data_IF_889462585385
#
_entry.id   IF_889462585385
#
_cell.length_a   1.000
_cell.length_b   1.000
_cell.length_c   1.000
_cell.angle_alpha   90.00
_cell.angle_beta   90.00
_cell.angle_gamma   90.00
#
_symmetry.space_group_name_H-M   'P 1'
#
loop_
_entity.id
_entity.type
_entity.pdbx_description
1 polymer ?
#
# COMPACT_ATOMS: atom_id res chain seq x y z
N UNK A 1 -13.88 40.21 9.69
CA UNK A 1 -12.30 39.33 9.92
C UNK A 1 -13.07 38.39 9.73
N UNK A 2 -12.35 37.72 8.80
CA UNK A 2 -12.39 36.00 8.79
C UNK A 2 -11.26 35.39 9.99
N UNK A 3 -11.50 34.60 11.00
CA UNK A 3 -10.55 34.29 11.77
C UNK A 3 -9.57 33.09 10.92
N UNK A 4 -7.95 33.56 11.13
CA UNK A 4 -7.06 32.90 10.92
C UNK A 4 -6.76 31.64 11.64
N UNK A 5 -7.27 30.10 10.92
CA UNK A 5 -7.80 29.06 11.71
C UNK A 5 -6.12 28.75 11.31
N UNK A 6 -5.31 28.84 12.38
CA UNK A 6 -3.67 28.66 12.79
C UNK A 6 -4.04 27.04 12.19
N UNK A 7 -2.95 26.41 11.52
CA UNK A 7 -2.89 24.73 11.10
C UNK A 7 -2.88 24.06 12.56
N UNK A 8 -2.95 23.61 12.98
CA UNK A 8 -2.31 22.60 13.91
C UNK A 8 -0.77 21.93 13.57
N UNK A 9 -0.01 22.27 14.81
CA UNK A 9 1.64 22.27 13.96
C UNK A 9 2.13 20.65 14.28
N UNK A 10 1.61 19.95 13.82
CA UNK A 10 1.77 18.89 13.59
C UNK A 10 2.66 18.30 13.04
N UNK A 11 4.01 17.64 12.92
CA UNK A 11 5.61 17.86 12.45
C UNK A 11 4.86 17.15 11.03
N UNK A 12 4.52 16.89 9.89
CA UNK A 12 4.92 16.19 8.79
C UNK A 12 5.84 15.02 8.89
N UNK A 13 5.44 14.09 8.87
CA UNK A 13 6.20 12.67 8.68
C UNK A 13 5.71 12.08 7.17
N UNK A 14 6.98 12.18 6.68
CA UNK A 14 7.29 11.51 5.54
C UNK A 14 8.24 10.47 5.14
N UNK A 15 7.90 9.51 4.11
CA UNK A 15 8.78 8.40 3.96
C UNK A 15 9.35 8.01 2.17
N UNK A 16 10.07 7.57 2.13
CA UNK A 16 11.07 6.58 1.17
C UNK A 16 10.71 5.28 1.37
N UNK A 17 10.34 4.44 0.80
CA UNK A 17 10.19 3.18 0.88
C UNK A 17 10.31 2.67 -0.25
N UNK A 18 11.70 2.46 -0.86
CA UNK A 18 12.14 1.27 -2.13
C UNK A 18 12.06 -0.19 -1.70
N UNK A 19 11.33 -0.95 -3.18
CA UNK A 19 11.99 -2.14 -2.68
C UNK A 19 13.48 -2.73 -3.74
N UNK A 20 13.95 -3.65 -2.26
CA UNK A 20 15.72 -3.69 -3.21
C UNK A 20 15.69 -4.67 -4.12
N UNK A 21 15.09 -4.11 -5.04
CA UNK A 21 15.04 -5.34 -6.55
C UNK A 21 16.01 -4.62 -7.74
N UNK A 22 17.07 -3.76 -7.36
CA UNK A 22 18.20 -3.55 -7.98
C UNK A 22 18.91 -2.04 -7.50
N UNK A 23 19.87 -1.93 -7.95
CA UNK A 23 20.27 -0.27 -7.63
C UNK A 23 19.63 0.69 -8.05
N UNK A 24 19.63 1.43 -7.27
CA UNK A 24 18.41 2.90 -7.53
C UNK A 24 19.01 3.54 -8.59
N UNK A 25 17.54 4.07 -9.79
CA UNK A 25 18.51 5.06 -10.88
C UNK A 25 17.56 6.51 -10.27
N UNK A 26 17.80 7.55 -11.56
CA UNK A 26 17.43 8.60 -11.50
C UNK A 26 16.61 9.34 -10.73
N UNK A 27 15.28 8.58 -11.22
CA UNK A 27 13.98 8.33 -10.95
C UNK A 27 13.50 8.11 -9.28
N UNK A 28 14.11 7.09 -8.67
CA UNK A 28 14.02 6.73 -7.35
C UNK A 28 14.80 7.75 -6.52
N UNK A 29 15.80 8.47 -7.01
CA UNK A 29 16.66 9.23 -6.38
C UNK A 29 16.03 10.60 -6.02
N UNK A 30 15.08 10.98 -7.44
CA UNK A 30 14.56 11.80 -7.19
C UNK A 30 13.02 11.82 -6.27
N UNK A 31 12.58 10.61 -6.63
CA UNK A 31 11.18 10.62 -5.58
C UNK A 31 11.86 10.83 -4.13
N UNK A 32 12.57 10.33 -3.75
CA UNK A 32 13.56 10.19 -2.37
C UNK A 32 14.13 11.71 -2.25
N UNK A 33 14.61 12.21 -3.34
CA UNK A 33 14.71 13.82 -2.64
C UNK A 33 13.30 14.60 -2.84
N UNK A 34 12.32 14.54 -3.55
CA UNK A 34 11.06 15.15 -3.32
C UNK A 34 10.62 15.28 -2.31
N UNK A 35 10.20 13.58 -1.16
CA UNK A 35 9.76 13.10 -0.40
C UNK A 35 10.23 13.81 0.80
N UNK A 36 11.92 13.89 0.42
CA UNK A 36 12.62 14.27 1.42
C UNK A 36 12.50 16.07 2.11
N UNK A 37 12.59 16.66 0.84
CA UNK A 37 12.28 18.01 1.08
C UNK A 37 11.21 18.49 1.49
N UNK A 38 9.88 17.96 1.16
CA UNK A 38 8.69 18.03 1.33
C UNK A 38 8.23 18.23 2.94
N UNK A 39 9.26 17.04 3.93
CA UNK A 39 9.53 17.04 5.14
C UNK A 39 10.49 18.41 5.75
N UNK A 40 11.81 18.14 5.29
CA UNK A 40 13.04 18.49 5.90
C UNK A 40 12.43 20.06 5.90
N UNK A 41 12.00 21.09 4.40
CA UNK A 41 11.74 22.32 4.75
C UNK A 41 10.74 22.71 6.10
N UNK A 42 9.89 21.59 6.45
CA UNK A 42 8.66 21.81 7.42
C UNK A 42 9.08 21.33 9.04
N UNK A 43 10.17 21.14 9.24
CA UNK A 43 10.79 20.59 10.44
C UNK A 43 10.21 18.83 10.94
N UNK A 44 9.70 18.22 9.71
CA UNK A 44 9.42 16.89 9.80
C UNK A 44 10.33 15.88 10.24
N UNK A 45 9.53 14.78 10.22
CA UNK A 45 10.67 13.62 10.32
C UNK A 45 10.22 12.17 8.97
N UNK A 46 11.57 12.32 8.50
CA UNK A 46 11.81 11.62 7.42
C UNK A 46 12.22 10.08 7.87
N UNK A 47 11.67 8.83 7.18
CA UNK A 47 11.54 7.60 7.54
C UNK A 47 12.19 7.01 6.43
N UNK A 48 13.18 6.10 6.50
CA UNK A 48 13.18 4.92 5.62
C UNK A 48 12.72 3.52 5.94
N UNK A 49 12.06 2.91 4.93
CA UNK A 49 11.58 1.77 5.08
C UNK A 49 11.51 0.58 4.35
N UNK A 50 12.06 -0.34 4.53
CA UNK A 50 12.82 -1.66 3.28
C UNK A 50 11.34 -2.49 2.82
N UNK A 51 11.06 -2.40 1.29
CA UNK A 51 10.17 -3.05 1.07
C UNK A 51 10.32 -4.40 0.04
N UNK A 52 10.60 -5.34 1.28
CA UNK A 52 11.39 -6.22 1.08
C UNK A 52 10.34 -7.65 0.85
N UNK A 53 8.83 -7.44 1.10
CA UNK A 53 7.50 -8.55 0.84
C UNK A 53 8.13 -9.23 -0.38
N UNK A 54 8.39 -9.24 -1.36
CA UNK A 54 8.42 -9.92 -2.73
C UNK A 54 9.77 -10.70 -2.78
N UNK A 55 9.83 -11.57 -1.98
CA UNK A 55 11.19 -12.36 -2.05
C UNK A 55 11.72 -12.50 -3.84
N UNK A 56 11.30 -13.29 -4.72
CA UNK A 56 11.45 -13.54 -5.89
C UNK A 56 11.78 -11.87 -6.28
N UNK A 57 12.13 -11.02 -5.97
CA UNK A 57 12.50 -9.58 -6.62
C UNK A 57 13.17 -8.58 -5.72
N UNK A 58 13.28 -10.11 -4.16
CA UNK A 58 14.66 -9.21 -3.48
C UNK A 58 16.29 -9.63 -3.71
N UNK A 59 16.68 -8.70 -4.09
CA UNK A 59 18.50 -8.75 -4.43
C UNK A 59 19.43 -8.32 -3.07
N UNK A 60 19.63 -9.31 -2.41
CA UNK A 60 21.28 -9.41 -1.76
C UNK A 60 21.55 -8.20 -2.44
N UNK A 61 22.08 -7.36 -0.99
CA UNK A 61 23.35 -6.04 -1.22
C UNK A 61 22.16 -4.91 -1.88
N UNK A 62 21.35 -4.81 -2.05
CA UNK A 62 21.00 -3.72 -2.68
C UNK A 62 20.30 -2.60 -1.75
N UNK A 63 19.18 -2.95 -1.03
CA UNK A 63 19.02 -2.15 0.40
C UNK A 63 20.30 -1.53 0.90
N UNK A 64 21.48 -1.74 1.26
CA UNK A 64 22.80 -1.17 1.63
C UNK A 64 22.92 -0.40 0.19
N UNK A 65 22.99 -0.79 -0.93
CA UNK A 65 23.51 0.00 -1.56
C UNK A 65 22.66 1.36 -1.73
N UNK A 66 21.38 0.80 -1.54
CA UNK A 66 20.50 1.83 -1.95
C UNK A 66 20.90 2.65 -0.47
N UNK A 67 20.86 2.53 0.72
CA UNK A 67 21.00 3.42 1.61
C UNK A 67 22.28 4.49 1.31
N UNK A 68 23.38 3.53 1.03
CA UNK A 68 24.80 4.29 0.48
C UNK A 68 25.02 5.38 -0.58
N UNK A 69 23.57 4.94 -1.74
CA UNK A 69 23.80 5.86 -2.73
C UNK A 69 22.63 7.15 -2.45
N UNK A 70 22.09 7.44 -1.28
CA UNK A 70 21.17 8.21 -1.19
C UNK A 70 22.05 9.14 0.23
N UNK A 71 22.85 8.53 1.19
CA UNK A 71 23.35 9.10 2.08
C UNK A 71 24.66 10.09 1.50
N UNK A 72 25.12 9.22 0.04
CA UNK A 72 26.06 10.16 -0.86
C UNK A 72 25.69 11.16 -1.27
N UNK A 73 24.14 11.36 -1.80
CA UNK A 73 22.89 12.40 -2.56
C UNK A 73 22.77 13.14 -1.05
N UNK A 74 23.54 13.60 -0.15
CA UNK A 74 23.17 13.99 1.26
C UNK A 74 21.96 14.05 2.28
N UNK A 75 21.09 12.91 1.56
CA UNK A 75 19.77 12.53 2.30
C UNK A 75 20.01 12.14 3.60
N UNK A 76 19.49 12.41 4.25
CA UNK A 76 19.57 11.50 5.86
C UNK A 76 18.20 11.17 6.02
N UNK A 77 17.66 10.49 7.68
CA UNK A 77 16.68 9.69 7.60
C UNK A 77 16.35 9.73 9.47
N UNK A 78 15.72 10.04 10.18
CA UNK A 78 15.48 10.04 11.86
C UNK A 78 14.82 8.59 11.89
N UNK A 79 14.05 7.85 11.18
CA UNK A 79 13.55 6.35 11.54
C UNK A 79 14.20 5.46 10.31
N UNK A 80 14.17 4.65 10.56
CA UNK A 80 14.97 3.43 9.80
C UNK A 80 15.18 1.95 10.29
N UNK A 81 15.79 0.80 9.76
CA UNK A 81 15.95 -0.23 10.34
C UNK A 81 16.68 -0.51 11.89
N UNK A 82 17.82 0.58 11.27
CA UNK A 82 19.17 0.65 11.99
C UNK A 82 18.64 2.05 13.46
N UNK A 83 18.51 3.19 12.84
CA UNK A 83 17.75 4.05 13.52
C UNK A 83 16.74 3.28 14.85
N UNK A 84 16.28 2.52 14.13
CA UNK A 84 14.42 2.55 14.92
C UNK A 84 13.80 2.92 14.59
N UNK A 85 12.65 3.67 15.87
CA UNK A 85 11.80 4.69 16.08
C UNK A 85 10.79 3.85 16.28
N UNK A 86 9.33 4.78 16.60
CA UNK A 86 8.47 4.52 17.64
C UNK A 86 7.69 3.51 16.80
N UNK A 87 7.56 3.38 15.63
CA UNK A 87 7.07 1.91 14.32
C UNK A 87 7.32 1.40 14.34
N UNK A 88 8.87 1.19 14.49
CA UNK A 88 9.48 0.08 14.23
C UNK A 88 8.77 -1.60 14.41
N UNK A 89 9.13 -2.49 13.59
CA UNK A 89 10.24 -2.77 12.61
C UNK A 89 10.54 -1.87 11.28
N UNK A 90 10.69 -1.20 10.20
CA UNK A 90 11.03 -0.53 9.61
C UNK A 90 11.60 -1.35 8.31
N UNK A 91 11.16 -2.74 8.35
CA UNK A 91 11.77 -3.45 7.33
C UNK A 91 10.46 -4.82 7.30
N UNK A 92 9.86 -4.21 5.46
CA UNK A 92 8.20 -5.23 5.92
C UNK A 92 8.31 -6.51 6.47
N UNK A 93 9.15 -7.33 5.45
CA UNK A 93 9.49 -8.45 6.27
C UNK A 93 9.09 -9.29 7.80
N UNK A 94 9.20 -8.24 8.47
CA UNK A 94 9.54 -8.64 9.94
C UNK A 94 8.23 -7.96 10.36
N UNK A 95 7.32 -7.05 9.89
CA UNK A 95 5.80 -7.07 10.39
C UNK A 95 4.50 -8.05 10.17
N UNK A 96 5.30 -9.15 9.58
CA UNK A 96 4.27 -10.09 9.41
C UNK A 96 2.72 -10.09 10.32
N UNK A 97 3.48 -9.94 11.78
CA UNK A 97 2.66 -9.55 12.77
C UNK A 97 1.49 -8.87 12.89
N UNK A 98 1.89 -8.01 12.29
CA UNK A 98 0.83 -6.80 12.39
C UNK A 98 0.02 -6.79 11.43
N UNK A 99 0.85 -7.31 10.43
CA UNK A 99 -0.15 -7.52 9.21
C UNK A 99 -1.49 -8.29 9.27
N UNK A 100 -0.87 -9.66 10.01
CA UNK A 100 -1.92 -10.74 10.56
C UNK A 100 -3.26 -9.47 11.46
N UNK A 101 -2.74 -8.98 12.55
CA UNK A 101 -3.43 -8.27 12.77
C UNK A 101 -4.50 -7.53 12.41
N UNK A 102 -4.32 -6.87 11.52
CA UNK A 102 -4.80 -6.15 10.26
C UNK A 102 -5.89 -6.76 9.57
N UNK A 103 -5.46 -7.79 9.05
CA UNK A 103 -6.26 -8.88 8.57
C UNK A 103 -7.34 -9.28 9.37
N UNK A 104 -7.26 -10.00 10.35
CA UNK A 104 -7.82 -10.25 11.43
C UNK A 104 -9.11 -9.28 11.67
N UNK A 105 -8.75 -8.17 11.91
CA UNK A 105 -9.67 -6.69 12.08
C UNK A 105 -10.71 -6.69 10.75
N UNK A 106 -9.81 -7.55 9.55
CA UNK A 106 -10.63 -6.44 8.30
C UNK A 106 -12.46 -7.55 8.25
N UNK A 107 -11.56 -8.75 8.57
CA UNK A 107 -12.08 -10.13 8.57
C UNK A 107 -13.24 -9.92 9.29
N UNK A 108 -13.03 -9.36 10.47
CA UNK A 108 -14.22 -9.66 11.63
C UNK A 108 -15.44 -8.52 11.30
N UNK A 109 -14.83 -7.36 10.28
CA UNK A 109 -15.66 -6.19 10.04
C UNK A 109 -15.93 -6.69 8.79
N UNK A 110 -15.90 -7.73 8.09
CA UNK A 110 -17.09 -8.19 6.68
C UNK A 110 -16.05 -7.69 5.50
N UNK A 111 -14.83 -6.83 5.79
CA UNK A 111 -14.03 -6.47 4.57
C UNK A 111 -13.12 -7.24 3.95
N UNK A 112 -13.66 -8.36 4.22
CA UNK A 112 -12.23 -9.29 3.56
C UNK A 112 -13.12 -10.48 2.91
N UNK A 113 -12.56 -11.29 1.38
CA UNK A 113 -14.04 -12.81 0.79
C UNK A 113 -12.48 -13.13 0.03
N UNK A 114 -12.59 -14.53 0.03
CA UNK A 114 -12.10 -15.58 -0.79
C UNK A 114 -12.39 -15.12 -2.04
N UNK A 115 -11.25 -15.54 -2.94
CA UNK A 115 -11.09 -15.69 -4.47
C UNK A 115 -10.32 -16.32 -5.24
N UNK A 116 -10.44 -17.32 -5.96
CA UNK A 116 -9.96 -18.38 -6.70
C UNK A 116 -9.57 -18.48 -8.29
N UNK A 117 -10.22 -17.11 -8.66
CA UNK A 117 -10.13 -16.24 -10.07
C UNK A 117 -8.59 -15.78 -10.00
N UNK A 118 -8.10 -16.08 -11.37
CA UNK A 118 -6.50 -15.62 -11.96
C UNK A 118 -7.07 -14.25 -12.11
N UNK A 119 -6.04 -13.63 -12.44
CA UNK A 119 -6.45 -11.68 -13.20
C UNK A 119 -6.44 -12.30 -14.38
N UNK A 120 -6.59 -13.53 -15.36
CA UNK A 120 -6.64 -13.46 -16.84
C UNK A 120 -8.40 -14.30 -16.94
N UNK A 121 -8.85 -14.63 -15.65
CA UNK A 121 -10.55 -14.87 -15.69
C UNK A 121 -11.17 -13.67 -15.79
N UNK A 122 -10.33 -12.93 -14.80
CA UNK A 122 -11.06 -11.43 -14.87
C UNK A 122 -11.53 -10.58 -15.92
N UNK A 123 -9.75 -10.34 -16.53
CA UNK A 123 -9.96 -10.19 -17.77
C UNK A 123 -10.85 -10.33 -19.05
N UNK A 124 -11.12 -12.19 -19.00
CA UNK A 124 -11.67 -12.55 -19.96
C UNK A 124 -13.39 -12.36 -19.64
N UNK A 125 -13.35 -11.98 -18.52
CA UNK A 125 -15.20 -11.68 -17.41
C UNK A 125 -15.47 -9.83 -18.03
N UNK A 126 -14.36 -9.20 -18.08
CA UNK A 126 -14.41 -7.89 -18.23
C UNK A 126 -14.78 -7.78 -19.86
N UNK A 127 -13.83 -8.19 -20.95
CA UNK A 127 -14.04 -7.97 -22.25
C UNK A 127 -15.44 -8.86 -22.60
N UNK A 128 -16.25 -9.66 -22.01
CA UNK A 128 -17.26 -10.28 -22.57
C UNK A 128 -18.42 -8.91 -22.87
N UNK A 129 -19.25 -9.64 -23.95
CA UNK A 129 -20.09 -8.47 -24.48
C UNK A 129 -21.43 -7.82 -23.36
N UNK A 130 -21.50 -7.89 -22.31
CA UNK A 130 -22.32 -7.25 -21.89
C UNK A 130 -21.19 -6.57 -20.53
N UNK A 131 -19.83 -6.49 -20.31
CA UNK A 131 -18.90 -5.48 -19.54
C UNK A 131 -19.09 -4.19 -19.57
N UNK A 132 -19.70 -3.19 -18.61
CA UNK A 132 -19.93 -2.18 -18.75
C UNK A 132 -18.28 -1.64 -18.20
N UNK A 133 -18.50 0.03 -18.75
CA UNK A 133 -17.29 0.53 -18.92
C UNK A 133 -16.74 0.45 -17.86
N UNK A 134 -15.10 0.81 -17.83
CA UNK A 134 -14.32 0.59 -16.66
C UNK A 134 -14.06 -0.80 -16.47
N UNK A 135 -13.28 -1.48 -17.72
CA UNK A 135 -12.65 -2.82 -17.03
C UNK A 135 -11.53 -3.04 -16.49
N UNK A 136 -11.66 -2.54 -15.62
CA UNK A 136 -10.42 -2.97 -14.01
C UNK A 136 -10.58 -3.37 -12.63
N UNK A 137 -11.69 -2.84 -12.62
CA UNK A 137 -12.54 -3.75 -11.68
C UNK A 137 -13.27 -4.56 -11.47
N UNK A 138 -12.85 -5.49 -9.93
CA UNK A 138 -13.24 -6.54 -9.86
C UNK A 138 -15.04 -6.57 -9.68
N UNK A 139 -15.96 -7.55 -10.50
CA UNK A 139 -17.21 -7.09 -10.69
C UNK A 139 -17.87 -7.45 -9.45
N UNK A 140 -18.88 -6.70 -8.93
CA UNK A 140 -19.21 -7.09 -7.65
C UNK A 140 -20.50 -7.68 -7.30
N UNK A 141 -21.02 -8.40 -8.39
CA UNK A 141 -21.58 -9.35 -8.91
C UNK A 141 -21.05 -10.90 -8.76
N UNK A 142 -19.82 -10.73 -8.45
CA UNK A 142 -18.86 -11.84 -8.54
C UNK A 142 -18.13 -12.45 -6.91
N UNK A 143 -18.93 -11.22 -6.12
CA UNK A 143 -18.35 -11.03 -4.98
C UNK A 143 -19.01 -12.80 -4.50
N UNK A 144 -19.05 -13.63 -3.23
CA UNK A 144 -19.22 -14.50 -2.51
C UNK A 144 -20.63 -13.86 -1.48
N UNK A 145 -22.16 -14.75 -1.71
CA UNK A 145 -22.87 -13.96 -1.32
C UNK A 145 -22.95 -14.96 0.32
N UNK A 146 -22.32 -16.04 0.03
CA UNK A 146 -22.67 -16.88 1.53
C UNK A 146 -20.95 -17.15 2.12
N UNK A 147 -20.50 -17.32 2.90
CA UNK A 147 -19.06 -17.50 3.05
C UNK A 147 -19.39 -18.51 4.30
N UNK A 148 -18.45 -19.91 4.57
CA UNK A 148 -18.71 -20.88 5.60
C UNK A 148 -18.06 -19.92 7.24
N UNK A 149 -18.26 -20.56 8.16
CA UNK A 149 -18.24 -19.28 9.18
C UNK A 149 -16.70 -19.29 9.30
N UNK A 150 -16.50 -20.77 9.39
CA UNK A 150 -14.46 -20.99 9.21
C UNK A 150 -13.64 -20.69 7.86
N UNK A 151 -14.43 -19.41 7.00
CA UNK A 151 -13.60 -19.43 5.81
C UNK A 151 -12.54 -18.98 5.83
N UNK A 152 -12.29 -17.87 6.92
CA UNK A 152 -10.81 -17.20 7.17
C UNK A 152 -9.52 -17.70 7.39
N UNK A 153 -10.25 -18.67 8.64
CA UNK A 153 -9.09 -19.52 9.34
C UNK A 153 -8.88 -20.75 8.61
N UNK A 154 -9.48 -21.09 7.24
CA UNK A 154 -9.41 -21.47 6.06
C UNK A 154 -8.04 -21.36 5.56
N UNK A 155 -7.97 -20.25 5.33
CA UNK A 155 -7.20 -19.42 4.17
C UNK A 155 -6.24 -18.94 5.11
N UNK A 156 -6.29 -18.79 6.02
CA UNK A 156 -5.25 -18.70 6.78
C UNK A 156 -4.23 -19.58 7.26
N UNK A 157 -4.69 -20.56 7.44
CA UNK A 157 -4.39 -22.18 7.95
C UNK A 157 -3.54 -22.40 6.63
N UNK A 158 -3.43 -22.07 5.06
CA UNK A 158 -2.99 -22.29 4.04
C UNK A 158 -3.65 -23.65 3.25
N UNK A 159 -5.11 -24.11 3.97
CA UNK A 159 -5.72 -25.00 3.38
C UNK A 159 -6.46 -24.87 2.52
N UNK A 160 -6.29 -23.89 1.83
CA UNK A 160 -7.14 -22.96 0.70
C UNK A 160 -5.77 -21.87 -0.18
N UNK A 161 -4.97 -23.11 -0.86
CA UNK A 161 -3.36 -22.23 -1.69
C UNK A 161 -3.90 -21.70 -3.19
N UNK A 162 -5.15 -21.91 -3.45
CA UNK A 162 -5.35 -20.89 -4.52
C UNK A 162 -6.52 -19.96 -4.29
N UNK A 163 -7.46 -19.90 -3.47
CA UNK A 163 -7.55 -18.53 -2.98
C UNK A 163 -6.77 -17.59 -2.20
N UNK A 164 -6.94 -16.44 -3.48
CA UNK A 164 -6.02 -15.40 -3.22
C UNK A 164 -6.91 -14.63 -2.09
N UNK A 165 -7.28 -13.64 -1.11
CA UNK A 165 -7.86 -12.67 -0.01
C UNK A 165 -7.81 -11.29 -0.92
N UNK A 166 -8.93 -10.82 -1.02
CA UNK A 166 -9.49 -9.64 -1.82
C UNK A 166 -10.57 -8.68 -0.53
N UNK A 167 -10.07 -7.63 -0.71
CA UNK A 167 -10.68 -6.33 0.21
C UNK A 167 -11.63 -6.04 -0.58
N UNK A 168 -13.11 -5.87 -0.05
CA UNK A 168 -14.01 -5.70 -0.25
C UNK A 168 -13.78 -3.64 -0.28
N UNK A 169 -14.29 -3.25 -1.40
CA UNK A 169 -14.67 -1.80 -2.04
C UNK A 169 -15.99 -1.15 -1.49
N UNK A 170 -16.12 -0.83 -0.95
CA UNK A 170 -17.73 0.51 -0.83
C UNK A 170 -17.44 1.13 -1.38
N UNK A 171 -19.16 0.63 -2.03
CA UNK A 171 -19.31 2.23 -3.35
C UNK A 171 -19.57 3.31 -2.56
N UNK A 172 -18.69 4.60 -2.23
CA UNK A 172 -18.71 5.48 -2.18
C UNK A 172 -17.37 6.64 -2.36
N UNK A 173 -17.79 7.48 -2.85
CA UNK A 173 -16.93 8.40 -3.63
C UNK A 173 -15.64 9.26 -1.63
N UNK A 174 -14.67 9.00 -3.01
CA UNK A 174 -13.30 9.21 -1.58
C UNK A 174 -12.79 10.84 -1.73
N UNK A 175 -12.88 11.67 -1.21
CA UNK A 175 -12.01 12.76 -1.63
C UNK A 175 -10.70 13.32 -1.00
N UNK A 176 -9.91 13.84 -1.13
CA UNK A 176 -8.36 14.25 -0.68
C UNK A 176 -7.99 15.55 -1.34
N UNK A 177 -6.93 16.25 -0.50
CA UNK A 177 -6.50 17.20 -1.43
C UNK A 177 -5.44 16.45 -2.18
N UNK A 178 -4.81 16.45 -3.02
CA UNK A 178 -3.16 16.43 -3.79
C UNK A 178 -3.22 17.57 -3.51
N UNK A 179 -1.03 17.57 -2.84
CA UNK A 179 -0.85 18.99 -2.87
C UNK A 179 -0.13 19.44 -4.38
N UNK A 180 -0.32 18.53 -5.60
CA UNK A 180 0.25 18.81 -7.14
C UNK A 180 -1.47 19.32 -7.47
N UNK A 181 -2.15 18.29 -7.80
CA UNK A 181 -3.09 18.35 -8.57
C UNK A 181 -4.50 19.02 -8.33
N UNK A 182 -4.16 19.69 -6.46
CA UNK A 182 -5.65 19.89 -5.56
C UNK A 182 -6.48 18.91 -5.32
N UNK A 183 -7.89 19.59 -5.16
CA UNK A 183 -8.99 18.50 -5.05
C UNK A 183 -9.28 17.79 -6.24
N UNK A 184 -9.15 16.29 -5.36
CA UNK A 184 -9.04 14.73 -5.91
C UNK A 184 -10.60 14.22 -5.48
N UNK A 185 -11.02 13.58 -6.11
CA UNK A 185 -12.21 12.93 -6.42
C UNK A 185 -12.31 11.72 -7.16
N UNK A 186 -12.62 10.67 -6.23
CA UNK A 186 -12.69 9.16 -6.58
C UNK A 186 -13.80 8.15 -6.29
N UNK A 187 -13.90 7.69 -7.42
CA UNK A 187 -15.20 6.03 -6.97
C UNK A 187 -14.64 5.25 -7.21
N UNK A 188 -13.80 5.02 -5.85
CA UNK A 188 -12.57 3.54 -5.71
C UNK A 188 -13.54 2.06 -6.50
N UNK A 189 -14.41 2.11 -5.89
CA UNK A 189 -15.72 0.89 -6.33
C UNK A 189 -15.70 0.53 -7.89
N UNK A 190 -15.52 1.80 -8.73
CA UNK A 190 -15.24 1.76 -10.33
C UNK A 190 -14.19 1.80 -10.78
N UNK A 191 -12.92 2.55 -10.40
CA UNK A 191 -11.75 2.95 -10.60
C UNK A 191 -10.79 1.76 -10.36
N UNK A 192 -10.51 1.17 -9.03
CA UNK A 192 -9.92 0.22 -8.35
C UNK A 192 -10.62 -1.07 -8.20
N UNK A 193 -11.75 -1.13 -7.33
CA UNK A 193 -12.41 -2.30 -7.24
C UNK A 193 -12.12 -3.19 -6.48
N UNK A 194 -12.75 -4.39 -6.11
CA UNK A 194 -11.91 -4.98 -4.94
C UNK A 194 -10.59 -5.64 -5.46
N UNK A 195 -9.86 -5.38 -3.96
CA UNK A 195 -8.09 -5.45 -4.80
C UNK A 195 -7.44 -7.04 -3.83
N UNK A 196 -6.85 -7.62 -4.33
CA UNK A 196 -5.96 -8.66 -3.68
C UNK A 196 -5.14 -7.69 -2.64
N UNK A 197 -5.07 -8.46 -1.67
CA UNK A 197 -3.96 -8.10 -0.08
C UNK A 197 -2.74 -9.21 -0.31
#
# INVERSE_FOLDING_TARGET
MPGSSTPSSVCPRGRYAPSPSGLIHVGNARTALVAWLSVRCRGGTFVWRLEDLDPPRTVVGMAEAALEDLGWLGLDWDEGAEEGGPFAPYVQSERSALYDQALDRLAAAGRLFPCRRSRKDLERLATAPHGAEGASAYPARLRPRDLPAEWYQTLKSGKDPEAALRFRVEPRVVRFVDRVQGECEERVDRSVGDFVL
#
